data_IF_627053054947
#
_entry.id   IF_627053054947
#
_cell.length_a   1.000
_cell.length_b   1.000
_cell.length_c   1.000
_cell.angle_alpha   90.00
_cell.angle_beta   90.00
_cell.angle_gamma   90.00
#
_symmetry.space_group_name_H-M   'P 1'
#
loop_
_entity.id
_entity.type
_entity.pdbx_description
1 polymer ?
#
# COMPACT_ATOMS: atom_id res chain seq x y z
N UNK A 1 1.82 -0.57 37.12
CA UNK A 1 3.31 0.20 36.63
C UNK A 1 3.19 0.98 35.45
N UNK A 2 3.44 2.13 35.71
CA UNK A 2 3.79 2.60 33.99
C UNK A 2 4.67 2.19 33.29
N UNK A 3 4.35 1.36 32.08
CA UNK A 3 5.07 1.06 31.18
C UNK A 3 5.55 2.12 30.41
N UNK A 4 6.49 2.86 30.68
CA UNK A 4 7.50 3.86 30.15
C UNK A 4 7.68 3.71 28.81
N UNK A 5 7.25 3.60 27.57
CA UNK A 5 7.48 3.63 26.41
C UNK A 5 8.81 3.17 25.90
N UNK A 6 9.75 2.15 25.48
CA UNK A 6 11.13 1.83 24.93
C UNK A 6 12.00 3.12 24.12
N UNK A 7 11.08 3.62 23.15
CA UNK A 7 10.72 4.50 22.16
C UNK A 7 11.16 5.68 22.81
N UNK A 8 12.19 6.44 22.45
CA UNK A 8 12.08 8.56 22.47
C UNK A 8 11.53 8.88 21.54
N UNK A 9 10.30 9.06 21.56
CA UNK A 9 9.88 9.48 20.59
C UNK A 9 10.27 11.60 20.87
N UNK A 10 9.87 12.20 19.56
CA UNK A 10 10.36 13.70 19.23
C UNK A 10 8.97 13.97 18.12
N UNK A 11 8.10 14.83 18.46
CA UNK A 11 6.74 15.41 17.94
C UNK A 11 7.90 16.22 17.23
N UNK A 12 8.18 15.92 15.88
CA UNK A 12 8.60 16.79 14.51
C UNK A 12 7.78 18.12 14.49
N UNK A 13 6.95 17.55 14.01
CA UNK A 13 5.78 18.53 13.46
C UNK A 13 4.54 18.01 13.88
N UNK A 14 3.30 19.16 14.06
CA UNK A 14 2.01 18.80 13.63
C UNK A 14 1.53 19.70 12.46
N UNK A 15 0.47 18.77 12.17
CA UNK A 15 -0.10 19.81 11.22
C UNK A 15 -1.79 19.92 11.66
N UNK A 16 -1.86 21.10 11.85
CA UNK A 16 -3.31 21.00 12.63
C UNK A 16 -4.45 22.13 11.52
N UNK A 17 -5.70 21.82 11.89
CA UNK A 17 -7.25 22.69 11.39
C UNK A 17 -6.52 23.80 10.82
N UNK A 18 -5.94 24.52 11.69
CA UNK A 18 -5.51 25.80 11.37
C UNK A 18 -4.43 25.95 10.61
N UNK A 19 -3.30 25.43 10.12
CA UNK A 19 -1.72 25.19 10.00
C UNK A 19 -1.90 25.78 8.53
N UNK A 20 -1.19 26.99 8.43
CA UNK A 20 -0.17 27.49 7.40
C UNK A 20 0.89 26.79 6.57
N UNK A 21 0.64 25.24 7.63
CA UNK A 21 2.00 23.82 6.84
C UNK A 21 1.23 23.30 6.02
N UNK A 22 0.08 23.27 5.99
CA UNK A 22 -0.66 22.21 5.48
C UNK A 22 -1.53 20.98 6.61
N UNK A 23 -2.25 19.79 6.10
CA UNK A 23 -3.11 18.88 6.71
C UNK A 23 -3.17 17.67 6.24
N UNK A 24 -3.58 16.90 6.65
CA UNK A 24 -3.69 15.54 6.41
C UNK A 24 -2.38 14.53 5.57
N UNK A 25 -0.87 14.58 6.28
CA UNK A 25 -0.05 13.86 5.27
C UNK A 25 -0.75 12.52 5.35
N UNK A 26 -0.69 12.15 4.28
CA UNK A 26 -1.44 10.50 3.55
C UNK A 26 -0.44 9.68 2.60
N UNK A 27 0.58 10.29 2.67
CA UNK A 27 1.46 9.67 1.97
C UNK A 27 2.62 9.18 2.10
N UNK A 28 3.50 8.02 2.11
CA UNK A 28 4.41 7.24 2.48
C UNK A 28 5.33 8.24 2.40
N UNK A 29 6.13 9.08 3.32
CA UNK A 29 7.37 9.84 3.63
C UNK A 29 8.80 9.12 2.35
N UNK A 30 9.15 10.02 1.94
CA UNK A 30 10.66 9.42 1.23
C UNK A 30 12.00 10.22 2.03
N UNK A 31 12.72 9.38 1.75
CA UNK A 31 14.28 9.98 2.69
C UNK A 31 15.15 9.86 1.18
N UNK A 32 15.99 11.20 1.36
CA UNK A 32 16.65 11.49 -0.14
C UNK A 32 17.85 12.34 0.83
N UNK A 33 19.33 11.86 0.78
CA UNK A 33 20.45 12.86 1.30
C UNK A 33 20.38 12.60 2.37
N UNK A 34 19.90 12.02 3.54
CA UNK A 34 19.36 11.72 4.50
C UNK A 34 18.76 12.96 5.33
N UNK A 35 17.68 13.87 4.52
CA UNK A 35 16.64 14.41 4.57
C UNK A 35 15.30 13.84 4.79
N UNK A 36 14.35 13.84 5.08
CA UNK A 36 12.96 13.45 5.22
C UNK A 36 12.13 14.50 4.39
N UNK A 37 11.13 13.94 3.52
CA UNK A 37 10.14 14.56 2.91
C UNK A 37 9.06 13.78 2.49
N UNK A 38 8.07 14.66 2.94
CA UNK A 38 6.61 14.19 2.71
C UNK A 38 5.76 15.25 2.47
N UNK A 39 4.43 15.25 1.88
CA UNK A 39 3.31 15.54 1.47
C UNK A 39 2.39 15.89 2.37
N UNK A 40 1.77 16.70 2.48
CA UNK A 40 0.20 17.12 3.22
C UNK A 40 -1.14 17.27 1.98
N UNK A 41 -1.98 16.72 2.03
CA UNK A 41 -2.92 16.44 1.50
C UNK A 41 -3.90 17.93 1.01
N UNK A 42 -4.53 18.12 1.79
CA UNK A 42 -5.27 19.70 2.00
C UNK A 42 -4.04 20.83 3.09
N UNK A 43 -4.39 21.98 3.33
CA UNK A 43 -4.69 22.79 3.81
C UNK A 43 -3.31 23.76 3.52
N UNK A 44 -3.14 24.42 4.18
CA UNK A 44 -1.57 26.00 3.92
C UNK A 44 -2.18 26.96 3.24
N UNK A 45 -2.02 27.98 3.07
CA UNK A 45 -2.24 29.16 2.69
C UNK A 45 -3.19 29.09 1.31
N UNK A 46 -3.18 28.30 0.36
CA UNK A 46 -3.71 27.76 -0.72
C UNK A 46 -4.47 26.82 -0.78
N UNK A 47 -4.88 25.95 0.50
CA UNK A 47 -5.67 24.76 0.94
C UNK A 47 -4.79 24.06 0.23
N UNK A 48 -4.10 23.53 -0.73
CA UNK A 48 -3.43 22.87 -1.73
C UNK A 48 -3.28 21.43 -1.14
N UNK A 49 -2.53 22.01 0.19
CA UNK A 49 -1.51 20.87 0.90
C UNK A 49 -0.07 21.40 0.62
N UNK A 50 1.16 20.26 1.03
CA UNK A 50 2.54 21.16 0.83
C UNK A 50 3.33 20.36 1.00
N UNK A 51 4.37 20.42 0.09
CA UNK A 51 5.72 19.38 0.24
C UNK A 51 6.68 20.18 1.70
N UNK A 52 6.80 19.12 2.92
CA UNK A 52 7.67 19.40 3.62
C UNK A 52 9.03 18.65 3.71
N UNK A 53 9.98 19.13 4.30
CA UNK A 53 11.10 18.78 4.73
C UNK A 53 11.79 18.27 6.20
N UNK A 54 12.53 17.11 6.70
CA UNK A 54 12.62 17.13 8.05
C UNK A 54 14.06 16.75 8.10
N UNK A 55 15.14 17.66 8.33
CA UNK A 55 16.46 17.24 8.38
C UNK A 55 16.50 16.98 9.72
N UNK A 56 17.03 15.63 10.20
CA UNK A 56 17.15 14.91 11.50
C UNK A 56 18.03 15.11 12.18
N UNK A 57 19.64 15.90 11.20
CA UNK A 57 20.52 15.94 12.09
C UNK A 57 20.63 17.26 12.62
N UNK A 58 20.17 17.85 12.30
CA UNK A 58 19.45 19.44 12.34
C UNK A 58 18.42 20.01 13.59
N UNK A 59 17.68 19.03 13.33
CA UNK A 59 16.10 19.09 13.83
C UNK A 59 15.08 20.25 13.30
N UNK A 60 15.76 20.59 12.13
CA UNK A 60 15.05 21.62 11.46
C UNK A 60 13.80 21.07 10.25
N UNK A 61 12.69 21.35 10.50
CA UNK A 61 11.49 21.10 9.98
C UNK A 61 11.15 22.59 8.84
N UNK A 62 10.99 22.00 7.51
CA UNK A 62 10.75 23.24 6.74
C UNK A 62 9.39 23.07 6.02
N UNK A 63 8.87 23.58 5.82
CA UNK A 63 8.05 23.83 4.32
C UNK A 63 8.30 24.23 3.47
N UNK A 64 9.11 23.35 2.47
CA UNK A 64 9.34 23.73 1.28
C UNK A 64 8.93 23.64 -0.02
N UNK A 65 7.44 23.57 0.11
CA UNK A 65 6.65 24.42 -1.38
C UNK A 65 5.28 24.46 -1.06
N UNK A 66 4.47 25.26 -1.22
CA UNK A 66 3.19 24.95 -1.02
C UNK A 66 2.38 24.74 -2.36
N UNK A 67 1.24 23.66 -2.60
CA UNK A 67 0.96 23.57 -3.48
C UNK A 67 -0.34 24.16 -3.76
N UNK A 68 -0.51 24.79 -4.49
CA UNK A 68 -1.85 25.64 -5.40
C UNK A 68 -1.48 25.50 -6.60
N UNK A 69 -3.02 26.28 -7.04
CA UNK A 69 -3.05 26.27 -8.47
C UNK A 69 -2.45 26.95 -9.10
N UNK A 70 -1.36 26.71 -10.18
CA UNK A 70 -1.57 25.14 -11.51
C UNK A 70 -0.80 24.28 -11.04
N UNK A 71 -0.24 24.21 -10.12
CA UNK A 71 0.80 23.17 -9.10
C UNK A 71 -0.12 21.56 -9.01
N UNK A 72 -0.84 21.57 -8.50
CA UNK A 72 -1.99 20.32 -8.08
C UNK A 72 -2.04 21.06 -7.17
N UNK A 73 -3.33 20.15 -6.53
CA UNK A 73 -3.63 19.96 -5.03
C UNK A 73 -3.91 18.34 -5.10
N UNK A 74 -4.35 17.80 -3.26
CA UNK A 74 -4.46 16.32 -2.57
C UNK A 74 -3.39 15.41 -3.46
N UNK A 75 -2.25 15.62 -2.94
CA UNK A 75 -0.92 14.46 -3.45
C UNK A 75 -1.30 13.68 -1.93
N UNK A 76 -1.46 12.19 -2.20
CA UNK A 76 -2.14 11.02 -1.63
C UNK A 76 -1.07 9.75 -1.66
N UNK A 77 -0.33 9.86 -2.74
CA UNK A 77 -0.12 8.54 -2.64
C UNK A 77 1.48 8.92 -2.49
N UNK A 78 2.08 9.88 -1.72
CA UNK A 78 3.66 10.20 -1.47
C UNK A 78 4.77 10.89 -2.75
N UNK A 79 5.71 10.15 -2.11
CA UNK A 79 6.65 10.75 -3.57
C UNK A 79 7.64 9.71 -3.49
N UNK A 80 8.44 9.44 -4.67
CA UNK A 80 9.78 8.42 -4.62
C UNK A 80 10.59 9.27 -5.28
N UNK A 81 11.97 8.34 -4.75
CA UNK A 81 13.64 8.85 -5.03
C UNK A 81 13.79 8.50 -6.22
N UNK A 82 14.12 9.45 -7.34
CA UNK A 82 15.05 8.82 -8.82
C UNK A 82 16.53 8.25 -8.38
N UNK A 83 16.54 7.84 -9.71
CA UNK A 83 18.06 7.45 -9.75
C UNK A 83 19.06 8.87 -9.92
N UNK A 84 18.33 10.01 -10.23
CA UNK A 84 18.82 11.79 -10.59
C UNK A 84 18.97 12.06 -9.20
N UNK A 85 18.34 11.48 -8.05
CA UNK A 85 18.46 12.19 -6.35
C UNK A 85 17.21 12.90 -6.48
N UNK A 86 16.59 12.74 -7.14
CA UNK A 86 15.01 14.09 -7.27
C UNK A 86 13.89 13.53 -6.51
N UNK A 87 13.03 13.82 -6.15
CA UNK A 87 12.07 13.33 -6.03
C UNK A 87 10.38 13.37 -6.74
N UNK A 88 9.70 12.46 -6.98
CA UNK A 88 8.55 12.77 -7.58
C UNK A 88 7.61 12.10 -7.07
N UNK A 89 6.71 12.75 -7.37
CA UNK A 89 5.00 12.85 -6.83
C UNK A 89 4.33 13.38 -7.87
N UNK A 90 2.79 12.93 -7.82
CA UNK A 90 1.81 13.28 -8.22
C UNK A 90 0.62 13.95 -7.55
N UNK A 91 -0.17 14.66 -7.75
CA UNK A 91 -1.36 15.52 -7.24
C UNK A 91 -2.48 14.83 -7.77
N UNK A 92 -3.70 14.48 -7.04
CA UNK A 92 -5.16 13.66 -7.57
C UNK A 92 -5.62 14.47 -8.07
N UNK A 93 -5.48 16.11 -7.88
CA UNK A 93 -6.39 17.18 -8.74
C UNK A 93 -5.17 18.65 -8.64
N UNK A 94 -6.09 19.40 -9.42
CA UNK A 94 -5.14 20.66 -9.61
C UNK A 94 -4.49 20.43 -11.06
N UNK A 95 -3.98 21.66 -11.52
CA UNK A 95 -3.33 21.73 -12.80
C UNK A 95 -5.08 22.28 -13.53
N UNK A 96 -4.63 23.31 -14.84
CA UNK A 96 -5.79 23.62 -15.73
C UNK A 96 -7.04 23.46 -15.43
N UNK A 97 -7.07 22.12 -15.26
CA UNK A 97 -8.98 21.40 -15.88
C UNK A 97 -8.83 20.64 -13.99
N UNK A 98 -7.79 20.88 -13.37
CA UNK A 98 -8.86 20.24 -12.18
C UNK A 98 -8.29 18.37 -12.57
N UNK A 99 -7.70 18.33 -13.41
CA UNK A 99 -7.78 16.79 -13.69
C UNK A 99 -6.02 16.02 -12.67
N UNK A 100 -5.39 17.03 -11.97
CA UNK A 100 -4.42 16.26 -11.27
C UNK A 100 -3.06 16.85 -12.01
N UNK A 101 -1.91 16.77 -11.55
CA UNK A 101 -0.86 16.87 -11.80
C UNK A 101 0.32 15.82 -11.37
N UNK A 102 1.50 15.85 -12.72
CA UNK A 102 3.07 15.48 -12.10
C UNK A 102 4.17 16.51 -11.44
N UNK A 103 4.63 16.12 -10.64
CA UNK A 103 6.03 17.39 -10.33
C UNK A 103 6.90 16.51 -9.44
N UNK A 104 7.65 17.24 -9.71
CA UNK A 104 9.29 17.01 -9.74
C UNK A 104 10.01 17.85 -8.43
N UNK A 105 10.68 17.64 -7.04
CA UNK A 105 11.17 18.02 -6.37
C UNK A 105 12.93 18.00 -6.31
N UNK A 106 13.61 19.06 -6.17
CA UNK A 106 14.99 18.65 -6.23
C UNK A 106 14.97 18.99 -4.80
N UNK A 107 15.57 18.38 -3.65
CA UNK A 107 15.91 18.38 -2.26
C UNK A 107 17.19 19.08 -1.91
N UNK A 108 18.13 18.92 -3.36
CA UNK A 108 19.50 20.18 -2.95
C UNK A 108 18.99 21.55 -2.71
N UNK A 109 18.41 21.89 -3.97
CA UNK A 109 17.69 23.03 -4.62
C UNK A 109 16.91 23.69 -3.70
N UNK A 110 15.85 22.54 -3.03
CA UNK A 110 14.90 23.39 -2.48
C UNK A 110 13.90 23.61 -4.14
N UNK A 111 14.34 23.16 -5.02
CA UNK A 111 13.33 23.53 -6.51
C UNK A 111 12.00 22.74 -6.56
N UNK A 112 10.83 23.21 -6.55
CA UNK A 112 9.72 22.48 -7.07
C UNK A 112 9.75 22.82 -8.95
N UNK A 113 9.24 21.54 -9.66
CA UNK A 113 9.20 21.94 -10.65
C UNK A 113 7.42 21.12 -10.76
N UNK A 114 6.45 21.84 -11.57
CA UNK A 114 5.58 20.94 -11.97
C UNK A 114 5.94 20.65 -13.30
N UNK A 115 5.72 19.35 -13.69
CA UNK A 115 6.26 18.55 -14.83
C UNK A 115 5.30 18.08 -15.93
N UNK A 116 3.78 18.00 -15.64
CA UNK A 116 2.83 18.28 -16.27
C UNK A 116 1.27 18.05 -15.40
N UNK A 117 0.58 18.68 -16.48
CA UNK A 117 -0.98 18.26 -16.22
C UNK A 117 -1.56 17.45 -16.64
N UNK A 118 -1.76 16.51 -15.60
CA UNK A 118 -2.88 15.43 -16.59
C UNK A 118 -3.92 15.38 -17.50
N UNK A 119 -4.56 16.81 -17.19
CA UNK A 119 -5.80 16.93 -17.60
C UNK A 119 -5.25 17.83 -19.08
N UNK A 120 -5.68 17.61 -20.14
CA UNK A 120 -5.23 17.60 -21.14
C UNK A 120 -4.43 17.22 -22.21
N UNK A 121 -4.18 15.56 -21.44
CA UNK A 121 -3.50 14.31 -22.45
C UNK A 121 -4.64 13.36 -22.16
N UNK A 122 -5.63 13.74 -21.18
CA UNK A 122 -7.06 12.57 -21.39
C UNK A 122 -7.43 11.60 -20.30
N UNK A 123 -6.35 12.37 -18.99
CA UNK A 123 -5.52 11.52 -17.87
C UNK A 123 -6.33 12.14 -16.76
N UNK A 124 -6.93 11.60 -15.47
CA UNK A 124 -7.22 12.07 -14.04
C UNK A 124 -7.19 10.98 -12.80
N UNK A 125 -6.61 11.88 -11.87
CA UNK A 125 -6.44 11.07 -10.44
C UNK A 125 -5.66 10.12 -10.19
N UNK A 126 -4.39 10.68 -10.87
CA UNK A 126 -3.41 9.86 -10.31
C UNK A 126 -3.42 9.07 -8.92
N UNK A 127 -3.34 7.74 -8.53
CA UNK A 127 -3.71 6.91 -7.15
C UNK A 127 -2.46 6.03 -6.69
N UNK A 128 -1.63 5.56 -7.52
CA UNK A 128 -0.20 4.78 -7.13
C UNK A 128 0.70 5.51 -6.90
N UNK A 129 1.10 4.74 -5.96
CA UNK A 129 2.83 5.10 -5.89
C UNK A 129 3.67 4.84 -7.41
N UNK A 130 4.58 5.99 -8.06
CA UNK A 130 5.27 5.84 -9.07
C UNK A 130 6.25 4.16 -9.00
N UNK A 131 6.34 3.45 -9.71
CA UNK A 131 7.41 2.55 -9.73
C UNK A 131 8.17 3.04 -11.05
N UNK A 132 9.26 2.76 -10.20
CA UNK A 132 10.24 3.14 -11.54
C UNK A 132 10.66 1.20 -12.24
N UNK A 133 11.13 2.34 -13.79
CA UNK A 133 11.52 1.12 -14.24
C UNK A 133 13.44 0.54 -13.79
N UNK A 134 13.84 -0.24 -14.23
CA UNK A 134 15.37 -0.42 -14.08
C UNK A 134 16.31 0.66 -14.71
N UNK A 135 15.64 1.68 -16.20
CA UNK A 135 16.13 2.25 -16.70
C UNK A 135 16.06 4.10 -16.26
N UNK A 136 15.43 3.95 -15.01
CA UNK A 136 15.21 5.60 -14.26
C UNK A 136 14.07 6.21 -14.75
N UNK A 137 12.84 5.80 -15.65
CA UNK A 137 11.51 6.19 -15.71
C UNK A 137 10.76 6.01 -15.13
N UNK A 138 9.65 6.80 -14.77
CA UNK A 138 8.64 6.60 -13.74
C UNK A 138 7.31 6.27 -14.44
N UNK A 139 6.23 4.68 -13.88
CA UNK A 139 5.10 4.79 -14.11
C UNK A 139 4.21 4.47 -13.14
N UNK A 140 3.04 4.85 -13.56
CA UNK A 140 2.25 5.46 -12.36
C UNK A 140 0.75 4.84 -12.97
N UNK A 141 -0.05 5.03 -12.25
CA UNK A 141 -1.57 4.47 -12.62
C UNK A 141 -2.26 5.61 -12.33
N UNK A 142 -3.72 6.03 -13.13
CA UNK A 142 -4.65 7.09 -12.40
C UNK A 142 -5.82 6.29 -12.45
N UNK A 143 -7.09 6.93 -11.30
CA UNK A 143 -8.02 5.67 -11.25
C UNK A 143 -9.24 6.45 -11.82
N UNK A 144 -8.99 7.56 -12.59
CA UNK A 144 -9.97 7.91 -13.65
C UNK A 144 -9.51 8.84 -14.52
N UNK A 145 -9.76 9.49 -15.72
CA UNK A 145 -9.80 9.43 -16.93
C UNK A 145 -9.72 8.44 -18.20
N UNK A 146 -8.34 8.68 -19.62
CA UNK A 146 -8.85 7.50 -19.99
C UNK A 146 -10.08 7.68 -20.70
N UNK A 147 -10.52 6.83 -21.85
CA UNK A 147 -11.63 7.00 -22.47
C UNK A 147 -12.53 6.31 -21.77
N UNK A 148 -14.07 6.97 -21.40
CA UNK A 148 -14.73 6.56 -20.30
C UNK A 148 -14.57 6.84 -18.72
N UNK A 149 -13.57 7.95 -19.01
CA UNK A 149 -13.15 8.16 -17.08
C UNK A 149 -12.99 7.21 -16.53
N UNK A 150 -12.07 6.24 -16.69
CA UNK A 150 -11.86 4.74 -15.69
C UNK A 150 -10.79 4.58 -15.84
N UNK A 151 -9.50 5.68 -15.75
CA UNK A 151 -8.22 5.17 -15.56
C UNK A 151 -7.05 5.66 -17.02
N UNK A 152 -5.82 5.33 -16.58
CA UNK A 152 -4.96 5.01 -17.59
C UNK A 152 -3.43 4.94 -16.71
N UNK A 153 -2.30 4.54 -17.87
CA UNK A 153 -0.96 3.98 -17.16
C UNK A 153 -0.08 4.91 -18.07
N UNK A 154 0.53 6.09 -16.94
CA UNK A 154 1.19 7.24 -17.77
C UNK A 154 2.96 6.80 -17.36
N UNK A 155 4.15 7.48 -18.20
CA UNK A 155 4.82 7.33 -18.29
C UNK A 155 5.48 8.72 -18.17
N UNK A 156 6.49 8.72 -16.88
CA UNK A 156 6.82 10.20 -16.32
C UNK A 156 8.37 9.71 -17.13
N UNK A 157 9.03 10.71 -17.78
CA UNK A 157 10.57 10.92 -17.78
C UNK A 157 11.83 11.73 -17.10
N UNK A 158 12.15 10.76 -16.45
CA UNK A 158 13.67 12.50 -15.67
C UNK A 158 14.47 12.84 -16.24
N UNK A 159 14.50 12.47 -17.40
CA UNK A 159 15.98 13.26 -18.11
C UNK A 159 15.59 14.65 -19.11
N UNK A 160 14.09 14.64 -19.11
CA UNK A 160 13.26 16.07 -19.57
C UNK A 160 12.15 15.91 -19.36
N UNK A 161 11.33 16.71 -19.04
CA UNK A 161 10.21 16.60 -17.99
C UNK A 161 9.05 16.92 -19.59
N UNK A 162 8.94 15.97 -20.13
CA UNK A 162 7.62 15.62 -21.12
C UNK A 162 6.72 14.57 -20.26
N UNK A 163 5.45 14.60 -19.92
CA UNK A 163 4.60 13.57 -19.60
C UNK A 163 3.89 12.75 -20.54
N UNK A 164 4.03 11.55 -21.12
CA UNK A 164 3.55 10.94 -21.67
C UNK A 164 2.44 9.86 -21.11
N UNK A 165 0.82 10.33 -22.11
CA UNK A 165 -0.37 9.60 -21.98
C UNK A 165 0.39 7.58 -22.70
N UNK A 166 0.70 6.70 -21.95
CA UNK A 166 1.03 5.56 -22.31
C UNK A 166 -0.39 4.89 -22.92
N UNK A 167 -0.96 4.69 -22.02
CA UNK A 167 -2.28 4.02 -21.89
C UNK A 167 -3.33 4.72 -21.51
N UNK A 168 -4.23 5.07 -22.36
CA UNK A 168 -5.65 5.49 -21.65
C UNK A 168 -6.36 4.18 -21.21
N UNK A 169 -6.39 4.14 -20.25
CA UNK A 169 -7.64 2.84 -19.81
C UNK A 169 -9.19 3.19 -20.34
N UNK A 170 -9.86 2.47 -20.70
CA UNK A 170 -11.26 2.15 -20.80
C UNK A 170 -12.13 1.40 -20.24
N UNK A 171 -13.59 1.24 -20.60
CA UNK A 171 -14.42 0.23 -19.63
C UNK A 171 -13.97 -1.18 -20.66
N UNK A 172 -13.62 -1.33 -22.03
CA UNK A 172 -12.57 -2.37 -22.50
C UNK A 172 -11.49 -1.37 -23.12
N UNK A 173 -10.20 -2.58 -23.18
CA UNK A 173 -10.21 -3.59 -22.43
C UNK A 173 -10.01 -3.75 -20.82
N UNK A 174 -9.53 -2.48 -20.29
CA UNK A 174 -9.16 -2.61 -18.75
C UNK A 174 -8.83 -1.33 -17.98
N UNK A 175 -9.68 -1.06 -16.71
CA UNK A 175 -10.03 0.40 -16.23
C UNK A 175 -9.62 -0.17 -14.50
N UNK A 176 -9.69 1.14 -13.87
CA UNK A 176 -9.50 1.04 -12.45
C UNK A 176 -8.09 0.11 -12.21
N UNK A 177 -7.24 0.84 -12.76
CA UNK A 177 -5.71 -0.10 -12.13
C UNK A 177 -5.21 0.99 -10.68
N UNK A 178 -5.77 -0.18 -9.66
CA UNK A 178 -5.08 -0.13 -8.53
C UNK A 178 -3.83 -1.03 -7.83
N UNK A 179 -3.28 -0.41 -6.74
CA UNK A 179 -2.54 -0.88 -6.57
C UNK A 179 -0.59 -0.59 -6.86
N UNK A 180 0.10 -1.11 -6.78
CA UNK A 180 1.12 -1.49 -7.12
C UNK A 180 1.29 -2.37 -8.46
N UNK A 181 2.62 -1.96 -9.47
CA UNK A 181 3.00 -2.84 -10.13
C UNK A 181 4.05 -3.74 -9.61
N UNK A 182 3.81 -5.03 -10.16
CA UNK A 182 5.49 -5.62 -9.85
C UNK A 182 5.96 -5.86 -11.04
N UNK A 183 7.82 -6.13 -10.82
CA UNK A 183 8.84 -6.25 -12.11
C UNK A 183 8.52 -8.11 -12.60
N UNK A 184 8.14 -8.51 -13.62
CA UNK A 184 8.47 -9.08 -14.12
C UNK A 184 9.59 -9.64 -15.63
N UNK A 185 9.47 -10.65 -15.75
CA UNK A 185 10.89 -10.74 -16.31
C UNK A 185 10.93 -9.62 -17.47
N UNK A 186 12.41 -10.09 -18.14
CA UNK A 186 13.08 -8.59 -18.61
C UNK A 186 12.36 -7.26 -18.82
N UNK A 187 12.42 -7.06 -17.36
CA UNK A 187 12.09 -5.57 -17.08
C UNK A 187 10.47 -5.09 -17.49
N UNK A 188 10.07 -5.96 -17.72
CA UNK A 188 8.27 -5.41 -17.71
C UNK A 188 7.39 -5.22 -16.84
N UNK A 189 6.45 -4.47 -16.68
CA UNK A 189 5.90 -4.15 -15.64
C UNK A 189 4.62 -5.14 -16.03
N UNK A 190 4.28 -5.83 -14.14
CA UNK A 190 2.54 -6.80 -14.79
C UNK A 190 2.05 -5.76 -13.47
N UNK A 191 0.48 -5.68 -13.76
CA UNK A 191 -0.60 -5.36 -12.70
C UNK A 191 -1.53 -5.57 -13.20
N UNK A 192 -2.25 -5.47 -12.01
CA UNK A 192 -3.98 -5.96 -11.74
C UNK A 192 -4.59 -4.44 -12.31
N UNK A 193 -5.83 -4.72 -13.02
CA UNK A 193 -7.08 -4.01 -13.15
C UNK A 193 -7.62 -3.99 -12.36
N UNK A 194 -8.48 -3.30 -11.19
CA UNK A 194 -9.56 -4.25 -10.55
C UNK A 194 -10.58 -3.99 -11.21
N UNK A 195 -11.25 -3.07 -12.49
CA UNK A 195 -12.16 -3.26 -13.06
C UNK A 195 -12.15 -3.17 -14.57
N UNK A 196 -12.95 -3.43 -15.51
CA UNK A 196 -12.93 -3.53 -17.00
C UNK A 196 -12.93 -4.85 -17.00
N UNK A 197 -12.18 -5.32 -18.25
CA UNK A 197 -12.49 -6.46 -19.21
C UNK A 197 -14.32 -6.67 -18.96
N UNK A 198 -14.08 -8.15 -19.13
CA UNK A 198 -15.50 -8.60 -19.77
C UNK A 198 -16.23 -8.31 -18.28
N UNK A 199 -17.40 -8.22 -17.96
CA UNK A 199 -18.39 -7.85 -17.00
C UNK A 199 -18.03 -6.67 -16.13
N UNK A 200 -16.87 -6.64 -15.62
CA UNK A 200 -15.98 -5.26 -14.90
C UNK A 200 -14.69 -5.93 -14.08
N UNK A 201 -14.65 -7.47 -14.25
CA UNK A 201 -14.17 -8.28 -13.67
C UNK A 201 -12.84 -8.26 -13.33
N UNK A 202 -12.11 -7.25 -13.78
CA UNK A 202 -10.77 -6.70 -13.72
C UNK A 202 -10.08 -7.72 -15.09
N UNK A 203 -8.44 -7.31 -15.25
CA UNK A 203 -7.52 -8.01 -15.39
C UNK A 203 -6.98 -7.79 -15.09
N UNK A 204 -4.85 -8.79 -15.90
CA UNK A 204 -4.11 -9.20 -16.13
C UNK A 204 -3.34 -8.43 -16.95
N UNK A 205 -2.67 -7.33 -16.96
CA UNK A 205 -1.66 -6.41 -17.43
C UNK A 205 -0.73 -6.84 -17.37
N UNK A 206 0.26 -6.24 -18.62
CA UNK A 206 1.71 -5.66 -18.86
C UNK A 206 2.00 -4.75 -19.65
N UNK A 207 2.99 -4.09 -18.98
CA UNK A 207 3.45 -3.03 -19.64
C UNK A 207 4.51 -3.27 -19.94
N UNK A 208 5.60 -3.57 -20.90
CA UNK A 208 6.99 -2.79 -21.50
C UNK A 208 7.47 -1.80 -21.43
N UNK A 209 8.09 -0.91 -20.10
CA UNK A 209 9.08 0.08 -20.40
C UNK A 209 9.79 -0.08 -21.90
N UNK A 210 10.41 -0.70 -21.80
CA UNK A 210 11.20 -0.77 -24.05
C UNK A 210 10.88 -0.24 -24.76
N UNK A 211 9.79 -1.17 -24.89
CA UNK A 211 9.07 -0.94 -26.41
C UNK A 211 7.93 0.16 -26.22
N UNK A 212 7.21 0.80 -25.26
CA UNK A 212 6.23 1.02 -24.62
C UNK A 212 4.98 0.21 -24.88
N UNK A 213 4.91 -1.01 -25.07
CA UNK A 213 3.49 -1.86 -25.50
C UNK A 213 3.15 -1.89 -24.41
N UNK A 214 1.94 -1.80 -24.46
CA UNK A 214 0.71 -2.56 -23.09
C UNK A 214 0.23 -3.87 -24.20
N UNK A 215 -0.31 -4.61 -23.15
CA UNK A 215 -0.99 -5.71 -23.17
C UNK A 215 -1.69 -6.21 -22.47
N UNK A 216 -3.12 -6.43 -22.46
CA UNK A 216 -4.17 -7.28 -21.61
C UNK A 216 -3.69 -8.72 -22.01
N UNK A 217 -3.37 -9.47 -20.79
CA UNK A 217 -2.66 -10.48 -20.67
C UNK A 217 -3.93 -11.50 -20.63
N UNK A 218 -4.55 -11.10 -19.73
CA UNK A 218 -5.70 -12.13 -19.26
C UNK A 218 -7.07 -11.28 -18.77
N UNK A 219 -8.16 -11.50 -19.45
CA UNK A 219 -9.35 -10.99 -19.02
C UNK A 219 -10.21 -11.71 -17.92
N UNK A 220 -10.30 -11.30 -16.67
CA UNK A 220 -10.53 -12.30 -15.96
C UNK A 220 -12.13 -11.92 -15.78
N UNK A 221 -12.72 -13.74 -15.80
CA UNK A 221 -14.38 -14.02 -15.83
C UNK A 221 -14.66 -14.18 -14.38
N UNK A 222 -15.90 -14.81 -14.00
CA UNK A 222 -16.50 -14.71 -13.19
C UNK A 222 -15.85 -16.15 -12.49
N UNK A 223 -15.57 -17.16 -12.99
CA UNK A 223 -14.99 -18.48 -13.16
C UNK A 223 -13.62 -18.03 -12.51
N UNK A 224 -13.04 -17.13 -13.32
CA UNK A 224 -11.66 -17.10 -12.58
C UNK A 224 -11.10 -16.26 -11.36
N UNK A 225 -12.41 -15.90 -11.39
CA UNK A 225 -12.36 -14.52 -9.69
C UNK A 225 -12.36 -13.08 -10.51
N UNK A 226 -12.81 -12.52 -9.58
CA UNK A 226 -13.18 -10.64 -9.94
C UNK A 226 -12.57 -9.92 -8.90
N UNK A 227 -12.23 -8.76 -9.33
CA UNK A 227 -11.51 -8.35 -8.96
C UNK A 227 -10.34 -8.08 -8.03
N UNK A 228 -9.34 -8.36 -8.79
CA UNK A 228 -7.81 -8.48 -8.47
C UNK A 228 -7.32 -7.90 -7.14
N UNK A 229 -6.77 -8.15 -6.30
CA UNK A 229 -6.14 -6.74 -5.32
C UNK A 229 -4.70 -7.55 -5.19
N UNK A 230 -4.18 -6.23 -4.29
CA UNK A 230 -2.93 -6.31 -3.79
C UNK A 230 -1.79 -5.86 -4.60
N UNK A 231 -0.09 -6.10 -4.67
CA UNK A 231 0.61 -6.17 -5.74
C UNK A 231 0.99 -7.70 -6.21
N UNK A 232 0.47 -7.92 -7.67
CA UNK A 232 1.20 -8.99 -8.00
C UNK A 232 2.33 -10.13 -7.57
N UNK A 233 1.88 -11.15 -7.33
CA UNK A 233 3.57 -12.13 -6.81
C UNK A 233 3.93 -12.56 -8.42
N UNK A 234 5.21 -12.28 -8.70
CA UNK A 234 6.05 -12.65 -9.82
C UNK A 234 6.89 -13.95 -9.23
N UNK A 235 6.75 -14.61 -9.48
CA UNK A 235 8.29 -16.11 -9.41
C UNK A 235 8.26 -16.22 -10.78
N UNK A 236 9.55 -16.10 -11.28
CA UNK A 236 9.83 -16.55 -12.58
C UNK A 236 9.18 -15.82 -13.80
N UNK A 237 8.27 -16.73 -14.27
CA UNK A 237 7.47 -16.62 -15.34
C UNK A 237 5.59 -16.91 -15.30
N UNK A 238 5.69 -16.63 -13.32
CA UNK A 238 4.31 -17.08 -13.00
C UNK A 238 3.85 -15.55 -12.17
N UNK A 239 2.70 -15.42 -12.42
CA UNK A 239 2.23 -14.53 -11.68
C UNK A 239 1.47 -14.89 -10.70
N UNK A 240 1.51 -14.67 -9.37
CA UNK A 240 0.14 -15.67 -8.95
C UNK A 240 -0.48 -13.69 -7.58
N UNK A 241 -2.12 -13.94 -7.79
CA UNK A 241 -2.72 -13.36 -7.21
C UNK A 241 -3.81 -13.65 -6.81
N UNK A 242 -4.78 -13.01 -6.22
CA UNK A 242 -6.20 -12.77 -5.27
C UNK A 242 -6.89 -12.48 -5.82
N UNK A 243 -8.22 -13.08 -6.23
CA UNK A 243 -9.25 -12.05 -6.81
C UNK A 243 -10.68 -12.12 -5.30
N UNK A 244 -11.19 -10.86 -5.17
CA UNK A 244 -12.10 -10.68 -3.41
C UNK A 244 -12.96 -11.49 -4.04
N UNK A 245 -13.75 -11.49 -5.26
CA UNK A 245 -15.51 -12.33 -5.05
C UNK A 245 -15.28 -13.25 -6.79
N UNK A 246 -16.09 -14.12 -6.72
CA UNK A 246 -16.57 -14.82 -7.77
C UNK A 246 -15.84 -16.33 -7.58
N UNK A 247 -15.44 -16.85 -8.48
CA UNK A 247 -14.88 -18.10 -8.59
C UNK A 247 -17.01 -18.83 -8.15
N UNK A 248 -16.09 -20.14 -8.52
CA UNK A 248 -17.15 -21.30 -8.21
C UNK A 248 -18.13 -21.40 -6.64
N UNK A 249 -17.21 -20.80 -5.95
CA UNK A 249 -17.90 -20.61 -4.23
C UNK A 249 -18.07 -19.25 -4.16
N UNK A 250 -17.74 -18.05 -5.04
CA UNK A 250 -18.52 -16.58 -4.90
C UNK A 250 -17.43 -16.09 -3.89
N UNK A 251 -16.52 -16.23 -3.25
CA UNK A 251 -15.93 -15.83 -1.91
C UNK A 251 -14.60 -15.46 -2.45
N UNK A 252 -14.10 -15.64 -4.12
CA UNK A 252 -12.67 -15.05 -4.30
C UNK A 252 -12.24 -16.32 -4.94
N UNK A 253 -10.77 -16.11 -5.66
CA UNK A 253 -10.06 -17.11 -5.87
C UNK A 253 -8.15 -16.87 -5.57
N UNK A 254 -8.02 -17.62 -5.37
CA UNK A 254 -5.91 -17.84 -5.57
C UNK A 254 -5.86 -17.89 -7.17
N UNK A 255 -4.99 -17.43 -7.46
CA UNK A 255 -4.71 -17.95 -9.20
C UNK A 255 -3.06 -17.39 -9.54
N UNK A 256 -2.85 -18.74 -10.64
CA UNK A 256 -1.64 -18.12 -11.10
C UNK A 256 -1.97 -17.85 -12.87
N UNK A 257 -1.45 -16.93 -13.45
CA UNK A 257 -0.93 -17.04 -14.82
C UNK A 257 0.17 -17.31 -14.94
N UNK A 258 0.37 -18.17 -16.20
CA UNK A 258 1.76 -17.89 -16.60
C UNK A 258 2.30 -16.65 -18.07
N UNK A 259 3.24 -16.23 -17.72
CA UNK A 259 3.26 -15.03 -19.03
C UNK A 259 4.20 -16.34 -20.14
N UNK A 260 4.30 -16.95 -20.58
CA UNK A 260 5.00 -17.59 -21.25
C UNK A 260 3.49 -18.41 -22.36
N UNK A 261 2.66 -19.60 -21.63
CA UNK A 261 1.81 -19.81 -22.27
C UNK A 261 0.29 -19.39 -22.29
N UNK A 262 0.59 -17.87 -21.47
CA UNK A 262 -0.64 -17.15 -21.76
C UNK A 262 -2.27 -17.57 -20.89
N UNK A 263 -1.53 -18.85 -19.93
CA UNK A 263 -2.50 -19.22 -19.26
C UNK A 263 -3.37 -19.01 -17.95
N UNK A 264 -4.67 -18.93 -17.36
CA UNK A 264 -4.85 -18.71 -15.86
C UNK A 264 -5.37 -19.73 -15.61
N UNK A 265 -4.76 -20.39 -14.56
CA UNK A 265 -5.32 -21.59 -13.62
C UNK A 265 -5.65 -20.88 -12.21
N UNK A 266 -6.82 -21.14 -12.12
CA UNK A 266 -7.40 -20.87 -10.44
C UNK A 266 -6.73 -22.10 -10.01
N UNK A 267 -6.32 -22.10 -8.75
CA UNK A 267 -5.70 -22.65 -7.99
C UNK A 267 -6.39 -23.16 -6.90
N UNK A 268 -7.23 -22.42 -6.11
CA UNK A 268 -8.14 -22.19 -5.79
C UNK A 268 -9.37 -21.65 -5.52
N UNK A 269 -11.13 -22.10 -5.59
CA UNK A 269 -11.88 -21.29 -5.22
C UNK A 269 -12.42 -20.95 -3.73
N UNK A 270 -11.89 -19.59 -3.70
CA UNK A 270 -12.32 -19.56 -1.90
C UNK A 270 -13.98 -19.06 -1.56
N UNK A 271 -14.33 -20.03 -0.37
CA UNK A 271 -15.66 -19.83 0.14
C UNK A 271 -15.43 -20.81 1.13
N UNK A 272 -16.84 -19.83 2.09
CA UNK A 272 -16.88 -20.95 3.02
C UNK A 272 -15.56 -21.20 4.09
N UNK A 273 -15.94 -22.65 3.85
CA UNK A 273 -14.53 -22.71 5.34
C UNK A 273 -13.07 -22.65 4.87
N UNK A 274 -13.12 -22.44 3.36
CA UNK A 274 -11.87 -21.94 2.46
C UNK A 274 -11.59 -20.46 2.86
N UNK A 275 -12.01 -19.81 3.20
CA UNK A 275 -12.14 -18.31 3.28
C UNK A 275 -12.72 -17.37 2.28
N UNK A 276 -13.10 -15.96 2.45
CA UNK A 276 -13.53 -15.92 1.58
C UNK A 276 -12.98 -14.30 1.66
N UNK A 277 -12.88 -13.07 0.69
CA UNK A 277 -12.85 -11.88 0.39
C UNK A 277 -11.43 -11.67 0.48
N UNK A 278 -10.35 -12.78 0.07
CA UNK A 278 -9.16 -12.11 0.41
C UNK A 278 -8.58 -9.93 -0.53
N UNK A 279 -8.45 -9.84 0.49
CA UNK A 279 -8.12 -8.28 0.61
C UNK A 279 -6.81 -7.64 0.15
N UNK A 280 -5.63 -8.75 0.45
CA UNK A 280 -4.06 -7.99 0.06
C UNK A 280 -3.34 -8.86 -0.63
N UNK A 281 -2.50 -9.14 -0.44
CA UNK A 281 -1.49 -9.32 -0.98
C UNK A 281 -0.48 -10.99 -1.09
N UNK A 282 -0.05 -11.60 -1.43
CA UNK A 282 0.73 -13.03 -1.30
C UNK A 282 2.21 -12.22 -0.91
N UNK A 283 2.41 -13.36 -0.20
CA UNK A 283 3.74 -13.36 0.71
C UNK A 283 4.52 -15.00 0.48
N UNK A 284 5.44 -14.95 0.19
CA UNK A 284 6.44 -16.08 -0.06
C UNK A 284 7.18 -16.70 1.15
N UNK A 285 6.65 -17.99 1.70
CA UNK A 285 7.27 -18.20 3.14
C UNK A 285 8.57 -19.29 3.05
N UNK A 286 9.44 -19.32 4.66
CA UNK A 286 10.20 -19.82 4.67
C UNK A 286 10.34 -21.23 4.03
N UNK A 287 9.26 -21.86 4.14
CA UNK A 287 8.91 -23.34 3.67
C UNK A 287 9.07 -23.34 1.56
N UNK A 288 8.76 -22.00 1.08
CA UNK A 288 8.78 -21.53 -0.50
C UNK A 288 7.54 -21.75 -0.60
N UNK A 289 6.00 -21.76 0.15
CA UNK A 289 5.00 -21.81 -0.46
C UNK A 289 4.01 -20.44 -0.06
N UNK A 290 3.37 -20.15 -0.34
CA UNK A 290 2.53 -19.07 -0.77
C UNK A 290 1.44 -18.73 0.32
N UNK A 291 1.36 -17.78 0.97
CA UNK A 291 0.71 -17.29 2.34
C UNK A 291 -0.26 -15.87 1.80
N UNK A 292 -1.21 -16.05 2.38
CA UNK A 292 -2.48 -14.77 2.46
C UNK A 292 -3.38 -15.01 3.71
N UNK A 293 -3.98 -14.09 3.22
CA UNK A 293 -5.33 -13.70 4.28
C UNK A 293 -6.53 -13.58 3.89
N UNK A 294 -7.80 -14.27 4.54
CA UNK A 294 -8.63 -13.40 3.60
C UNK A 294 -9.81 -12.94 5.44
N UNK A 295 -10.66 -12.29 4.81
CA UNK A 295 -11.33 -11.20 5.26
C UNK A 295 -12.09 -11.82 6.35
N UNK A 296 -12.75 -12.95 5.21
CA UNK A 296 -14.34 -13.30 6.23
C UNK A 296 -13.72 -15.71 6.17
N UNK A 297 -15.23 -16.13 6.49
CA UNK A 297 -15.02 -17.58 6.24
C UNK A 297 -13.86 -18.10 7.36
N UNK A 298 -13.75 -19.62 7.05
CA UNK A 298 -13.08 -20.60 8.31
C UNK A 298 -14.10 -20.98 9.12
N UNK A 299 -13.73 -21.87 9.80
CA UNK A 299 -14.77 -22.26 10.98
C UNK A 299 -15.56 -21.77 11.76
N UNK A 300 -14.90 -20.54 11.78
CA UNK A 300 -15.98 -19.23 12.50
C UNK A 300 -16.31 -18.56 11.86
N UNK A 301 -16.29 -18.27 10.49
CA UNK A 301 -16.82 -17.03 9.87
C UNK A 301 -16.34 -15.46 9.67
N UNK A 302 -14.91 -15.75 10.88
CA UNK A 302 -14.60 -13.97 11.10
C UNK A 302 -13.05 -14.32 10.09
N UNK A 303 -12.26 -15.24 9.13
CA UNK A 303 -11.45 -14.76 7.94
C UNK A 303 -10.48 -16.37 8.81
N UNK A 304 -9.60 -16.25 7.63
CA UNK A 304 -8.72 -17.27 7.28
C UNK A 304 -7.19 -17.10 6.92
N UNK A 305 -5.78 -17.57 7.82
CA UNK A 305 -5.04 -17.63 6.97
C UNK A 305 -4.72 -18.86 6.22
N UNK A 306 -3.72 -18.84 5.10
CA UNK A 306 -3.87 -20.07 3.47
C UNK A 306 -2.90 -19.79 3.56
N UNK A 307 -2.40 -21.42 3.65
CA UNK A 307 -1.05 -21.49 2.51
C UNK A 307 -0.77 -21.88 1.52
N UNK A 308 -0.09 -22.37 0.28
CA UNK A 308 -0.30 -22.59 -0.91
C UNK A 308 0.68 -23.27 -1.25
N UNK A 309 0.89 -24.32 -1.58
CA UNK A 309 1.94 -25.53 -1.89
C UNK A 309 2.28 -25.22 -3.18
N UNK A 310 3.28 -24.75 -3.88
CA UNK A 310 4.00 -24.39 -5.10
C UNK A 310 4.28 -25.67 -5.49
N UNK A 311 5.13 -26.20 -4.90
CA UNK A 311 5.40 -27.85 -5.19
C UNK A 311 4.63 -28.86 -5.27
N UNK A 312 3.24 -28.72 -4.47
CA UNK A 312 2.14 -30.10 -4.43
C UNK A 312 1.14 -29.62 -4.89
N UNK A 313 0.91 -28.08 -5.25
CA UNK A 313 -0.29 -27.65 -5.82
C UNK A 313 -1.48 -27.97 -4.69
N UNK A 314 -1.35 -27.66 -3.59
CA UNK A 314 -2.11 -27.72 -2.54
C UNK A 314 -2.62 -26.30 -1.65
N UNK A 315 -3.70 -26.30 -1.52
CA UNK A 315 -4.20 -25.40 -0.83
C UNK A 315 -4.87 -25.99 0.43
N UNK A 316 -4.32 -25.15 1.49
CA UNK A 316 -4.77 -25.09 2.90
C UNK A 316 -5.47 -24.13 3.90
N UNK A 317 -6.13 -24.37 4.31
CA UNK A 317 -6.46 -23.50 5.67
C UNK A 317 -5.16 -23.94 6.69
N UNK A 318 -4.56 -23.27 6.58
CA UNK A 318 -3.68 -23.35 7.94
C UNK A 318 -4.07 -22.46 9.47
N UNK A 319 -5.07 -21.56 9.70
CA UNK A 319 -5.68 -21.53 10.95
C UNK A 319 -6.95 -20.51 10.57
N UNK A 320 -7.33 -20.80 10.93
CA UNK A 320 -9.03 -19.96 11.23
C UNK A 320 -9.33 -19.42 12.77
N UNK A 321 -9.50 -17.51 12.00
CA UNK A 321 -9.05 -16.91 13.45
C UNK A 321 -10.86 -17.12 14.10
N UNK A 322 -11.02 -17.02 15.58
CA UNK A 322 -11.90 -16.92 16.44
C UNK A 322 -12.08 -15.59 17.12
N UNK A 323 -13.24 -15.24 17.75
CA UNK A 323 -13.35 -13.76 18.08
C UNK A 323 -12.00 -13.42 18.79
N UNK A 324 -11.73 -14.21 19.76
CA UNK A 324 -10.52 -13.67 20.82
C UNK A 324 -9.99 -13.92 20.51
N UNK A 325 -8.87 -13.69 19.07
CA UNK A 325 -7.68 -14.22 18.27
C UNK A 325 -7.97 -13.31 17.29
N UNK A 326 -8.59 -12.35 17.12
CA UNK A 326 -8.73 -11.73 15.74
C UNK A 326 -10.11 -11.77 14.70
N UNK A 327 -10.74 -10.74 13.85
CA UNK A 327 -11.80 -10.85 13.04
C UNK A 327 -11.10 -10.00 12.12
N UNK A 328 -10.88 -10.58 10.73
CA UNK A 328 -11.11 -9.23 9.37
C UNK A 328 -9.36 -9.28 9.34
N UNK A 329 -8.93 -10.02 9.19
CA UNK A 329 -6.96 -9.97 9.07
C UNK A 329 -7.10 -9.28 7.31
N UNK A 330 -7.16 -8.29 7.40
CA UNK A 330 -6.83 -7.00 6.13
C UNK A 330 -5.12 -6.80 5.77
N UNK A 331 -4.09 -7.43 6.17
CA UNK A 331 -2.82 -7.38 5.61
C UNK A 331 -2.29 -8.21 4.92
N UNK A 332 -1.60 -7.70 3.48
CA UNK A 332 -0.31 -8.75 3.56
C UNK A 332 0.28 -9.15 4.49
N UNK A 333 0.86 -10.58 4.79
CA UNK A 333 1.65 -11.24 5.70
C UNK A 333 3.01 -10.95 5.14
N UNK A 334 3.95 -10.37 6.60
CA UNK A 334 5.11 -9.40 6.73
C UNK A 334 6.00 -10.75 7.14
N UNK A 335 7.41 -11.46 6.36
CA UNK A 335 7.99 -13.11 6.63
C UNK A 335 9.13 -11.62 7.51
N UNK A 336 9.07 -11.97 9.01
CA UNK A 336 10.83 -11.87 9.47
C UNK A 336 11.08 -12.96 10.51
N UNK A 337 12.37 -13.27 10.48
CA UNK A 337 13.12 -14.47 11.43
C UNK A 337 12.25 -15.45 11.06
N UNK A 338 12.00 -15.87 9.82
CA UNK A 338 11.53 -17.38 9.65
C UNK A 338 9.74 -17.64 9.75
N UNK A 339 9.25 -16.47 10.41
CA UNK A 339 7.68 -16.27 10.93
C UNK A 339 6.91 -15.21 9.72
N UNK A 340 5.51 -15.70 9.64
CA UNK A 340 4.65 -14.50 8.96
C UNK A 340 3.86 -13.98 10.09
N UNK A 341 4.16 -12.55 9.86
CA UNK A 341 3.39 -11.53 11.01
C UNK A 341 1.80 -10.84 9.91
N UNK A 342 0.60 -10.63 10.82
CA UNK A 342 -0.33 -9.92 10.70
C UNK A 342 -1.07 -9.42 11.45
N UNK A 343 -2.30 -8.49 11.16
CA UNK A 343 -3.02 -7.92 12.05
C UNK A 343 -4.48 -8.59 11.79
N UNK A 344 -4.80 -8.17 12.73
CA UNK A 344 -6.79 -8.34 12.51
C UNK A 344 -7.51 -6.95 12.87
N UNK A 345 -7.89 -6.70 12.33
CA UNK A 345 -8.67 -5.04 12.20
C UNK A 345 -9.66 -4.81 13.56
N UNK A 346 -9.94 -6.11 13.91
CA UNK A 346 -11.04 -6.29 14.43
C UNK A 346 -11.06 -7.39 16.02
N UNK A 347 -11.69 -7.54 16.61
CA UNK A 347 -12.09 -8.85 18.01
C UNK A 347 -10.94 -8.62 18.48
N UNK A 348 -10.34 -9.71 19.13
CA UNK A 348 -9.45 -9.65 20.31
C UNK A 348 -9.62 -9.70 21.67
N UNK A 349 -9.67 -8.07 21.89
CA UNK A 349 -9.99 -7.74 23.49
C UNK A 349 -11.80 -7.99 23.42
N UNK A 350 -12.29 -7.58 24.60
CA UNK A 350 -13.89 -7.20 24.83
C UNK A 350 -14.53 -6.12 23.92
N UNK A 351 -13.07 -4.76 24.06
CA UNK A 351 -13.99 -3.97 22.90
C UNK A 351 -14.10 -4.42 21.19
N UNK A 352 -12.70 -5.42 20.75
CA UNK A 352 -12.65 -5.31 19.49
C UNK A 352 -11.90 -4.92 18.59
N UNK A 353 -10.86 -4.57 19.20
CA UNK A 353 -9.55 -3.28 19.34
C UNK A 353 -8.87 -4.01 17.87
N UNK A 354 -8.84 -5.15 17.68
CA UNK A 354 -7.97 -5.73 16.58
C UNK A 354 -6.39 -6.73 17.74
N UNK A 355 -5.76 -7.21 17.08
CA UNK A 355 -4.76 -8.26 16.99
C UNK A 355 -3.80 -8.08 16.21
N UNK A 356 -2.07 -8.65 17.12
CA UNK A 356 -1.44 -8.91 15.78
C UNK A 356 -1.36 -10.10 16.19
N UNK A 357 -1.16 -11.05 15.32
CA UNK A 357 -0.37 -12.65 14.99
C UNK A 357 0.73 -12.96 14.93
N UNK A 358 1.16 -13.96 14.67
CA UNK A 358 2.34 -14.56 14.31
C UNK A 358 1.76 -16.09 13.62
N UNK A 359 2.83 -16.46 12.39
CA UNK A 359 2.17 -17.91 12.02
C UNK A 359 3.72 -18.30 11.44
N UNK A 360 3.94 -19.64 12.04
CA UNK A 360 5.62 -20.34 12.10
C UNK A 360 5.10 -21.50 11.42
N UNK A 361 6.05 -21.19 9.96
CA UNK A 361 5.60 -22.48 8.81
C UNK A 361 6.55 -23.10 8.90
N UNK A 362 7.34 -23.30 9.73
CA UNK A 362 8.64 -24.51 10.18
C UNK A 362 7.65 -25.29 11.23
N UNK A 363 6.07 -25.55 11.43
CA UNK A 363 5.94 -26.20 12.34
C UNK A 363 5.43 -25.60 13.69
N UNK A 364 5.75 -24.99 14.36
CA UNK A 364 5.22 -23.67 15.54
C UNK A 364 3.83 -23.78 15.28
N UNK A 365 3.21 -23.49 13.89
CA UNK A 365 1.80 -23.15 14.14
C UNK A 365 1.40 -21.33 14.48
N UNK A 366 0.37 -21.18 14.67
CA UNK A 366 -0.86 -19.93 14.54
C UNK A 366 -0.07 -19.48 16.18
N UNK A 367 0.20 -18.57 16.31
CA UNK A 367 -0.23 -17.81 18.16
C UNK A 367 -0.41 -15.84 18.06
N UNK A 368 -1.61 -16.01 18.75
CA UNK A 368 -2.00 -15.03 19.23
C UNK A 368 -1.20 -14.08 19.43
N UNK A 369 -0.31 -13.09 18.84
CA UNK A 369 1.13 -12.60 19.91
C UNK A 369 0.96 -11.72 20.87
N UNK A 370 -0.47 -10.66 20.41
CA UNK A 370 -0.63 -9.11 21.01
C UNK A 370 -1.90 -9.19 20.81
N UNK A 371 -2.54 -8.60 21.86
CA UNK A 371 -4.50 -7.89 21.79
C UNK A 371 -4.30 -6.37 21.51
N UNK A 372 -4.45 -5.55 20.52
CA UNK A 372 -4.61 -3.68 21.07
C UNK A 372 -5.29 -3.67 21.54
N UNK A 373 -5.20 -2.86 22.26
CA UNK A 373 -5.92 -2.06 23.33
C UNK A 373 -6.35 -0.45 22.96
N UNK A 374 -7.46 -0.05 22.72
CA UNK A 374 -7.86 1.11 22.46
C UNK A 374 -6.95 2.55 23.66
N UNK A 375 -6.74 2.47 24.78
CA UNK A 375 -6.39 3.04 25.46
C UNK A 375 -4.42 3.19 25.84
N UNK A 376 -3.64 1.70 25.11
CA UNK A 376 -2.72 1.68 25.15
C UNK A 376 -1.89 1.62 24.20
N UNK A 377 -2.39 0.70 22.59
CA UNK A 377 -1.80 0.60 21.66
C UNK A 377 -3.06 1.02 20.23
N UNK A 378 -3.72 1.61 20.90
CA UNK A 378 -4.23 1.72 19.71
C UNK A 378 -5.43 0.56 19.31
N UNK A 379 -6.57 0.96 18.61
CA UNK A 379 -7.35 0.05 17.87
C UNK A 379 -7.55 0.29 16.07
N UNK A 380 -8.04 -1.12 15.94
CA UNK A 380 -8.35 -1.08 14.23
C UNK A 380 -6.74 -0.94 13.16
N UNK A 381 -5.72 -1.61 13.70
CA UNK A 381 -4.57 -2.57 13.21
C UNK A 381 -5.37 -2.39 11.77
N UNK A 382 -4.36 -1.42 10.70
CA UNK A 382 -4.58 -1.62 9.32
C UNK A 382 -3.65 -1.64 8.40
N UNK A 383 -3.56 -2.07 7.34
CA UNK A 383 -2.63 -1.32 6.44
C UNK A 383 -1.70 -2.28 6.36
N UNK A 384 -0.37 -1.98 5.31
CA UNK A 384 0.52 -3.18 5.05
C UNK A 384 1.90 -2.92 6.83
N UNK A 385 2.29 -4.01 7.19
CA UNK A 385 3.67 -3.75 8.33
C UNK A 385 4.42 -3.85 7.93
N UNK A 386 5.33 -2.92 8.61
CA UNK A 386 6.63 -2.28 7.90
C UNK A 386 8.08 -3.43 8.69
N UNK A 387 8.69 -4.17 8.28
CA UNK A 387 9.63 -4.56 9.10
C UNK A 387 10.59 -3.69 8.63
N UNK A 388 11.23 -3.29 9.64
CA UNK A 388 12.35 -2.22 9.71
C UNK A 388 13.76 -3.29 10.20
N UNK A 389 14.66 -2.81 9.92
CA UNK A 389 16.55 -3.34 10.09
C UNK A 389 16.65 -3.48 11.81
N UNK A 390 16.06 -2.81 12.49
CA UNK A 390 16.11 -3.06 13.97
C UNK A 390 15.28 -4.27 14.27
N UNK A 391 14.53 -4.75 13.12
CA UNK A 391 13.77 -5.88 13.90
C UNK A 391 12.52 -5.64 14.21
N UNK A 392 12.28 -4.84 14.31
CA UNK A 392 10.68 -4.63 14.77
C UNK A 392 10.05 -4.29 13.58
N UNK A 393 8.30 -5.24 13.87
CA UNK A 393 7.40 -4.34 13.01
C UNK A 393 6.88 -3.42 13.58
N UNK A 394 6.87 -2.56 12.58
CA UNK A 394 5.97 -1.28 12.41
C UNK A 394 4.68 -1.16 12.20
N UNK A 395 3.43 -0.49 12.61
CA UNK A 395 2.08 -0.24 11.73
C UNK A 395 1.09 0.59 12.22
N UNK A 396 0.43 0.91 11.90
CA UNK A 396 -1.15 1.86 12.15
C UNK A 396 -1.97 1.37 12.64
N UNK A 397 -2.33 2.00 13.79
CA UNK A 397 -3.71 1.75 14.20
C UNK A 397 -4.62 3.11 14.00
N UNK A 398 -5.83 2.89 13.25
CA UNK A 398 -6.51 3.82 12.57
C UNK A 398 -7.51 4.95 13.88
N UNK A 399 -7.89 4.36 15.23
CA UNK A 399 -8.82 4.18 16.16
C UNK A 399 -8.00 4.26 17.32
N UNK A 400 -8.52 4.16 18.34
CA UNK A 400 -7.47 4.09 19.91
C UNK A 400 -6.50 5.42 20.31
N UNK A 401 -5.89 4.74 21.01
CA UNK A 401 -4.67 5.91 21.50
C UNK A 401 -5.75 6.96 22.82
N UNK A 402 -4.78 7.60 23.12
CA UNK A 402 -5.53 8.86 23.90
C UNK A 402 -6.67 9.57 22.92
N UNK A 403 -7.63 10.38 23.15
CA UNK A 403 -8.93 10.86 22.99
C UNK A 403 -9.26 9.89 21.31
N UNK A 404 -8.84 8.58 21.68
CA UNK A 404 -9.39 7.54 20.29
C UNK A 404 -8.66 8.58 18.70
N UNK A 405 -7.65 8.80 18.65
CA UNK A 405 -6.78 9.38 17.79
C UNK A 405 -5.96 8.65 16.46
N UNK A 406 -6.43 7.63 17.26
CA UNK A 406 -5.12 6.58 16.37
C UNK A 406 -3.84 6.50 16.62
N UNK A 407 -2.43 5.54 16.69
CA UNK A 407 -1.43 5.10 17.07
C UNK A 407 -0.35 4.67 16.29
N UNK A 408 0.66 5.08 16.10
CA UNK A 408 1.51 4.12 15.60
C UNK A 408 2.12 3.06 16.76
N UNK A 409 2.41 1.93 16.43
CA UNK A 409 2.87 0.86 16.95
C UNK A 409 3.98 -0.32 16.92
N UNK A 410 4.92 -0.22 17.62
CA UNK A 410 5.94 -1.03 17.44
C UNK A 410 5.96 -2.32 18.20
N UNK A 411 6.45 -3.34 17.19
CA UNK A 411 6.17 -4.71 18.00
C UNK A 411 7.38 -5.25 17.09
N UNK A 412 8.19 -5.86 18.77
CA UNK A 412 9.64 -6.51 18.78
C UNK A 412 8.96 -8.12 18.72
N UNK A 413 9.75 -9.25 17.69
CA UNK A 413 9.25 -10.22 17.30
C UNK A 413 10.23 -11.03 18.03
N UNK A 414 11.32 -10.49 18.99
CA UNK A 414 12.45 -11.29 19.83
C UNK A 414 11.83 -11.13 20.96
N UNK A 415 11.61 -10.40 21.78
CA UNK A 415 10.80 -9.41 23.11
C UNK A 415 9.23 -10.23 23.09
N UNK A 416 8.80 -10.61 22.22
CA UNK A 416 7.14 -10.48 21.99
C UNK A 416 6.64 -9.50 23.09
N UNK A 417 6.82 -7.96 22.58
CA UNK A 417 6.45 -7.09 22.75
C UNK A 417 6.17 -6.02 22.03
N UNK A 418 4.29 -5.77 22.04
CA UNK A 418 3.56 -4.88 21.87
C UNK A 418 3.98 -3.78 22.73
N UNK A 419 4.35 -2.43 21.80
CA UNK A 419 4.63 -1.13 22.33
C UNK A 419 3.88 0.05 21.93
N UNK A 420 3.47 0.88 22.09
CA UNK A 420 2.74 2.27 21.96
C UNK A 420 4.13 2.78 21.54
N UNK A 421 4.34 3.12 20.25
CA UNK A 421 5.35 3.65 19.38
C UNK A 421 4.76 5.63 19.61
N UNK A 422 3.38 5.55 19.42
CA UNK A 422 2.95 7.03 19.40
C UNK A 422 1.57 6.99 19.70
N UNK A 423 0.55 7.91 20.31
CA UNK A 423 -0.29 7.96 20.46
C UNK A 423 -1.09 9.43 19.94
N UNK A 424 -1.91 8.99 19.03
CA UNK A 424 -2.14 10.64 18.10
C UNK A 424 -2.72 11.61 19.48
N UNK A 425 -2.65 13.61 19.44
CA UNK A 425 -3.89 13.85 19.89
C UNK A 425 -4.30 15.03 18.81
N UNK A 426 -5.68 14.74 18.95
CA UNK A 426 -6.44 15.88 17.69
C UNK A 426 -6.22 17.78 18.44
N UNK A 427 -5.88 17.82 19.57
CA UNK A 427 -5.24 18.96 19.70
C UNK A 427 -4.18 19.84 19.26
N UNK A 428 -3.01 19.22 19.77
CA UNK A 428 -2.27 19.48 18.66
C UNK A 428 -1.31 18.40 17.96
N UNK A 429 -1.63 17.33 17.20
CA UNK A 429 -0.71 16.09 16.65
C UNK A 429 -1.35 15.38 15.82
N UNK A 430 -2.74 15.23 15.25
CA UNK A 430 -2.90 15.00 13.91
C UNK A 430 -3.87 13.85 14.52
N UNK A 431 -4.88 12.88 13.52
CA UNK A 431 -5.28 11.72 13.82
C UNK A 431 -5.75 10.83 12.77
N UNK A 432 -5.73 9.50 13.30
CA UNK A 432 -6.38 8.40 11.80
C UNK A 432 -5.56 8.19 11.15
N UNK A 433 -3.84 7.80 11.85
CA UNK A 433 -3.03 7.31 10.79
C UNK A 433 -3.18 6.00 10.07
N UNK A 434 -3.19 6.54 8.48
CA UNK A 434 -3.44 4.75 8.03
C UNK A 434 -2.33 4.88 6.55
N UNK A 435 -1.07 5.44 6.96
CA UNK A 435 -0.26 5.18 5.62
C UNK A 435 0.82 4.19 6.16
N UNK A 436 1.23 3.51 5.80
CA UNK A 436 2.88 2.49 5.93
C UNK A 436 3.51 3.34 6.28
N UNK A 437 4.52 2.47 7.34
CA UNK A 437 5.54 3.34 7.62
C UNK A 437 7.08 2.93 6.95
N UNK A 438 7.71 3.72 7.12
CA UNK A 438 9.31 3.71 6.20
C UNK A 438 10.28 3.72 6.84
N UNK A 439 11.18 3.26 6.63
CA UNK A 439 12.93 3.35 7.36
C UNK A 439 13.59 4.08 7.12
N UNK A 440 14.43 4.89 7.20
CA UNK A 440 15.63 5.64 6.62
C UNK A 440 16.84 4.74 6.79
N UNK A 441 17.88 5.20 5.78
CA UNK A 441 19.18 5.00 6.22
C UNK A 441 20.02 4.48 7.67
N UNK A 442 19.23 5.67 8.51
CA UNK A 442 19.46 5.81 9.82
C UNK A 442 18.92 4.69 11.26
N UNK A 443 17.90 4.00 10.49
CA UNK A 443 16.98 3.54 11.57
C UNK A 443 15.40 3.69 11.89
N UNK A 444 15.59 5.44 11.30
CA UNK A 444 14.24 6.06 11.71
C UNK A 444 13.28 5.61 11.03
N UNK A 445 12.09 5.63 11.58
CA UNK A 445 10.39 5.29 11.35
C UNK A 445 9.94 6.93 10.90
N UNK A 446 9.18 6.52 9.98
CA UNK A 446 8.40 7.51 9.38
C UNK A 446 6.99 7.60 8.85
N UNK A 447 6.28 7.91 9.34
CA UNK A 447 4.62 7.67 8.81
C UNK A 447 3.57 9.06 9.07
N UNK A 448 2.64 9.12 8.14
CA UNK A 448 1.93 9.88 8.31
C UNK A 448 0.41 9.73 8.39
#
# INVERSE_FOLDING_TARGET
MSTSSPFTQTVIRSFTSTDADGRTPQGEPVVAGGVIYGTTSVGGTTGGGKIFSYDPNTTTFTAVHGFSNPDGVQSLSGMRTGADGKLYGACRSGGTTNGGTLFRFDPVGAVFEKLADMAGSGLSAPEARLTESPFGTFYGTCSTGGSGLVGALYRLETSGPSLTSMVPFGFSPASIPTGRMAHGPGGVLIGFATNGGTNASGVIYSFDPGTSQFSVLHDLSFADGRFPQGEPLVIGNTVYGLASTGGALSGGTLFSFDLISSTLTVLEDLGGLLGSGPVAGLVVGPDGALYGTCSDGGSNGLGVIFRYDLSGSSYSVVHSFSGNEGNDPTCTPVLSGGQLYGTCAAGGNANGDGTLWRYDAGGGGFQLTQQFNDLVSGSGPGGDLLLASDGILYGTAASGGFQLDGAIYGYDPVQDTLGLVYSFTAASQGSAPRGALIEDASGRLLGT
#
